data_IF_526558451828
#
_entry.id   IF_526558451828
#
_cell.length_a   1.000
_cell.length_b   1.000
_cell.length_c   1.000
_cell.angle_alpha   90.00
_cell.angle_beta   90.00
_cell.angle_gamma   90.00
#
_symmetry.space_group_name_H-M   'P 1'
#
loop_
_entity.id
_entity.type
_entity.pdbx_description
1 polymer ?
#
# COMPACT_ATOMS: atom_id res chain seq x y z
N UNK A 1 -22.59 1.88 -9.38
CA UNK A 1 -21.23 1.62 -9.37
C UNK A 1 -21.24 3.06 -8.40
N UNK A 2 -21.24 2.80 -7.37
CA UNK A 2 -21.07 3.61 -5.99
C UNK A 2 -19.78 3.70 -6.06
N UNK A 3 -18.75 5.21 -6.33
CA UNK A 3 -16.98 4.87 -5.98
C UNK A 3 -17.06 5.37 -4.69
N UNK A 4 -17.98 6.11 -4.03
CA UNK A 4 -18.02 6.93 -2.81
C UNK A 4 -18.08 5.58 -2.17
N UNK A 5 -19.18 4.57 -2.14
CA UNK A 5 -18.72 3.21 -1.30
C UNK A 5 -17.59 2.81 -1.25
N UNK A 6 -16.85 2.45 -2.68
CA UNK A 6 -15.83 1.85 -3.12
C UNK A 6 -14.18 2.62 -2.24
N UNK A 7 -14.60 3.36 -2.36
CA UNK A 7 -13.73 4.55 -1.45
C UNK A 7 -13.21 4.90 -0.04
N UNK A 8 -14.70 4.41 0.18
CA UNK A 8 -14.83 4.42 2.05
C UNK A 8 -14.57 3.29 2.42
N UNK A 9 -15.18 2.47 1.73
CA UNK A 9 -14.55 0.93 2.33
C UNK A 9 -12.99 0.49 2.58
N UNK A 10 -12.43 1.01 1.05
CA UNK A 10 -10.88 1.18 0.56
C UNK A 10 -10.46 1.65 2.09
N UNK A 11 -10.87 3.05 2.27
CA UNK A 11 -9.96 4.19 3.45
C UNK A 11 -10.29 3.33 4.45
N UNK A 12 -11.28 2.72 4.86
CA UNK A 12 -11.95 2.07 6.18
C UNK A 12 -10.99 0.48 6.79
N UNK A 13 -11.05 -0.05 5.60
CA UNK A 13 -10.08 -1.23 6.01
C UNK A 13 -8.69 -0.90 5.92
N UNK A 14 -8.11 0.12 5.11
CA UNK A 14 -6.33 0.24 5.37
C UNK A 14 -6.56 1.42 6.75
N UNK A 15 -6.96 1.78 7.06
CA UNK A 15 -7.60 2.95 8.80
C UNK A 15 -7.56 1.87 9.35
N UNK A 16 -8.51 0.28 9.34
CA UNK A 16 -8.14 -0.28 10.39
C UNK A 16 -7.20 -1.52 10.06
N UNK A 17 -6.92 -1.42 9.43
CA UNK A 17 -5.42 -2.36 9.39
C UNK A 17 -4.20 -1.71 9.72
N UNK A 18 -4.04 -0.30 9.30
CA UNK A 18 -2.57 0.33 10.54
C UNK A 18 -3.13 0.27 11.84
N UNK A 19 -4.29 0.72 12.14
CA UNK A 19 -4.52 1.08 13.61
C UNK A 19 -4.52 -0.26 14.33
N UNK A 20 -5.65 -1.25 13.58
CA UNK A 20 -5.90 -2.25 14.53
C UNK A 20 -5.06 -3.21 15.04
N UNK A 21 -4.13 -3.84 13.87
CA UNK A 21 -3.25 -5.15 13.20
C UNK A 21 -1.66 -4.14 13.22
N UNK A 22 -1.32 -3.16 12.75
CA UNK A 22 0.74 -2.37 12.42
C UNK A 22 0.87 -1.66 13.15
N UNK A 23 -0.28 -0.86 13.69
CA UNK A 23 0.48 0.22 15.08
C UNK A 23 -0.50 -0.14 16.42
N UNK A 24 -1.35 -1.23 16.34
CA UNK A 24 -1.10 -1.95 17.73
C UNK A 24 0.02 -1.66 19.33
N UNK A 25 -0.24 -1.36 20.06
CA UNK A 25 0.71 -1.16 20.95
C UNK A 25 1.93 -0.53 20.61
N UNK A 26 2.10 -0.24 19.59
CA UNK A 26 3.24 1.02 18.98
C UNK A 26 3.40 2.40 19.80
N UNK A 27 4.61 2.47 20.36
CA UNK A 27 4.52 3.85 20.94
C UNK A 27 5.97 4.33 20.78
N UNK A 28 5.51 5.87 19.80
CA UNK A 28 6.45 7.19 19.60
C UNK A 28 6.47 7.86 20.18
N UNK A 29 7.68 8.36 21.13
CA UNK A 29 7.74 9.41 22.35
C UNK A 29 6.64 8.90 23.68
N UNK A 30 6.57 7.92 23.56
CA UNK A 30 5.23 7.29 24.66
C UNK A 30 3.91 7.74 24.23
N UNK A 31 3.46 7.76 23.41
CA UNK A 31 2.39 8.21 22.44
C UNK A 31 1.73 6.99 21.92
N UNK A 32 1.01 6.27 21.97
CA UNK A 32 0.33 5.55 21.07
C UNK A 32 0.44 6.05 19.07
N UNK A 33 0.74 5.33 18.63
CA UNK A 33 0.60 5.91 17.02
C UNK A 33 -0.54 5.27 16.86
N UNK A 34 -1.97 6.52 16.11
CA UNK A 34 -2.83 6.10 15.49
C UNK A 34 -3.12 7.20 14.61
N UNK A 35 -3.87 6.37 12.91
CA UNK A 35 -3.95 7.69 12.23
C UNK A 35 -5.72 8.14 12.78
N UNK A 36 -5.46 9.66 13.14
CA UNK A 36 -6.90 9.68 13.01
C UNK A 36 -7.79 9.88 11.78
N UNK A 37 -8.79 9.72 12.09
CA UNK A 37 -10.16 10.16 11.12
C UNK A 37 -11.23 10.57 11.30
N UNK A 38 -11.90 11.25 12.23
CA UNK A 38 -13.00 11.27 13.27
C UNK A 38 -13.40 12.28 12.03
N UNK A 39 -14.92 12.35 11.84
CA UNK A 39 -15.40 12.63 10.93
C UNK A 39 -15.28 12.54 8.75
N UNK A 40 -14.22 12.39 8.57
CA UNK A 40 -13.46 12.10 7.20
C UNK A 40 -14.44 11.02 7.04
N UNK A 41 -15.00 9.87 7.15
CA UNK A 41 -15.79 9.16 6.56
C UNK A 41 -17.20 9.61 5.78
N UNK A 42 -17.54 10.75 6.55
CA UNK A 42 -18.92 11.00 6.29
C UNK A 42 -18.64 11.90 5.40
N UNK A 43 -17.55 12.87 4.96
CA UNK A 43 -17.39 13.86 4.37
C UNK A 43 -16.64 13.49 2.77
N UNK A 44 -15.50 13.05 3.06
CA UNK A 44 -14.85 11.81 1.57
C UNK A 44 -15.90 11.39 0.43
N UNK A 45 -15.49 12.36 -0.73
CA UNK A 45 -16.23 11.67 -1.84
C UNK A 45 -15.17 11.47 -3.05
N UNK A 46 -15.72 11.04 -4.02
CA UNK A 46 -14.32 11.04 -5.20
C UNK A 46 -13.95 12.27 -5.75
N UNK A 47 -15.04 13.30 -4.91
CA UNK A 47 -15.09 14.70 -5.34
C UNK A 47 -14.26 15.59 -4.37
N UNK A 48 -13.85 15.00 -3.21
CA UNK A 48 -12.97 15.60 -1.91
C UNK A 48 -12.12 14.67 -1.49
N UNK A 49 -11.28 14.32 -2.46
CA UNK A 49 -9.84 13.58 -2.34
C UNK A 49 -8.49 14.01 -1.55
N UNK A 50 -8.43 15.15 -1.38
CA UNK A 50 -7.99 16.62 -0.64
C UNK A 50 -8.12 16.26 1.21
N UNK A 51 -8.91 15.66 1.52
CA UNK A 51 -9.12 15.28 2.44
C UNK A 51 -8.15 14.24 3.39
N UNK A 52 -8.01 12.80 1.83
CA UNK A 52 -6.89 11.90 2.46
C UNK A 52 -5.22 12.91 2.76
N UNK A 53 -5.16 14.23 2.38
CA UNK A 53 -3.60 14.74 2.59
C UNK A 53 -3.49 15.13 4.32
N UNK A 54 -4.86 15.30 4.99
CA UNK A 54 -4.89 15.52 5.98
C UNK A 54 -4.56 13.86 7.19
N UNK A 55 -4.37 12.75 6.62
CA UNK A 55 -4.11 11.80 6.65
C UNK A 55 -2.61 11.50 6.59
N UNK A 56 -2.10 11.73 5.57
CA UNK A 56 -0.77 11.45 4.60
C UNK A 56 0.56 12.91 5.70
N UNK A 57 -0.34 14.30 5.85
CA UNK A 57 0.29 14.71 6.36
C UNK A 57 0.36 14.16 7.79
N UNK A 58 -0.44 14.17 8.61
CA UNK A 58 -0.25 13.39 9.83
C UNK A 58 1.07 12.27 10.25
N UNK A 59 0.65 11.12 8.79
CA UNK A 59 2.20 10.44 8.91
C UNK A 59 3.62 10.78 8.11
N UNK A 60 3.18 12.51 7.86
CA UNK A 60 4.61 12.96 7.46
C UNK A 60 5.20 13.24 8.91
N UNK A 61 4.57 13.88 9.91
CA UNK A 61 4.87 14.14 10.96
C UNK A 61 5.45 13.08 11.59
N UNK A 62 4.59 11.85 12.44
CA UNK A 62 5.28 11.08 13.27
C UNK A 62 6.58 10.35 12.38
N UNK A 63 6.73 9.81 11.23
CA UNK A 63 7.99 9.93 10.17
C UNK A 63 8.72 11.24 9.97
N UNK A 64 8.90 11.81 10.46
CA UNK A 64 9.66 13.15 11.37
C UNK A 64 10.06 13.02 12.89
N UNK A 65 8.98 12.77 13.42
CA UNK A 65 9.13 12.41 14.74
C UNK A 65 10.04 11.08 14.80
N UNK A 66 9.96 9.88 14.14
CA UNK A 66 10.98 8.88 13.88
C UNK A 66 12.01 8.94 14.11
N UNK A 67 12.76 9.87 12.99
CA UNK A 67 13.95 10.53 12.31
C UNK A 67 14.50 11.02 13.63
N UNK A 68 13.94 12.37 14.46
CA UNK A 68 14.04 12.80 15.52
C UNK A 68 15.37 11.77 16.45
N UNK A 69 14.77 10.38 16.63
CA UNK A 69 15.22 9.12 17.41
C UNK A 69 16.84 9.42 17.21
N UNK A 70 16.79 9.05 16.02
CA UNK A 70 18.21 8.91 15.26
C UNK A 70 19.26 9.93 16.14
N UNK A 71 18.85 11.12 16.57
CA UNK A 71 19.48 12.11 17.15
C UNK A 71 20.18 12.13 18.92
N UNK A 72 19.63 11.03 19.22
CA UNK A 72 19.45 10.47 20.65
C UNK A 72 20.78 9.08 21.05
N UNK A 73 21.22 9.59 21.74
CA UNK A 73 22.68 8.81 22.43
C UNK A 73 22.29 7.57 22.40
N UNK A 74 21.21 7.12 23.01
CA UNK A 74 20.63 5.43 23.09
C UNK A 74 19.71 5.47 22.34
N UNK A 75 19.64 5.52 20.91
CA UNK A 75 18.55 4.77 20.04
C UNK A 75 18.26 3.32 19.80
N UNK A 76 17.23 2.85 19.76
CA UNK A 76 16.79 1.99 19.80
C UNK A 76 16.88 2.22 17.72
N UNK A 77 17.59 1.04 17.05
CA UNK A 77 17.82 1.25 15.87
C UNK A 77 16.59 0.15 15.05
N UNK A 78 15.85 -0.74 16.13
CA UNK A 78 15.48 -1.98 15.55
C UNK A 78 13.58 -1.02 15.62
N UNK A 79 13.45 -0.59 16.58
CA UNK A 79 12.28 0.49 17.03
C UNK A 79 12.13 1.51 15.43
N UNK A 80 13.65 2.04 15.82
CA UNK A 80 13.10 3.02 14.48
C UNK A 80 12.85 2.98 12.88
N UNK A 81 13.56 1.40 12.67
CA UNK A 81 13.56 0.86 11.65
C UNK A 81 12.01 0.30 10.95
N UNK A 82 11.65 -0.52 12.31
CA UNK A 82 10.16 -1.54 11.75
C UNK A 82 9.10 0.16 11.79
N UNK A 83 9.26 0.70 12.78
CA UNK A 83 8.85 2.27 12.99
C UNK A 83 8.54 2.85 11.01
N UNK A 84 9.39 2.93 10.82
CA UNK A 84 10.02 3.54 9.46
C UNK A 84 9.16 2.98 8.53
N UNK A 85 9.22 1.90 8.19
CA UNK A 85 8.36 1.06 7.19
C UNK A 85 7.40 1.18 7.13
N UNK A 86 6.75 1.00 8.60
CA UNK A 86 5.13 0.89 8.72
C UNK A 86 5.00 2.43 8.38
N UNK A 87 5.46 3.55 8.95
CA UNK A 87 4.95 4.94 8.56
C UNK A 87 4.88 5.21 6.87
N UNK A 88 5.87 4.81 6.63
CA UNK A 88 5.71 5.13 4.92
C UNK A 88 5.25 4.25 4.00
N UNK A 89 5.14 3.28 4.66
CA UNK A 89 3.84 1.99 3.31
C UNK A 89 2.35 2.48 3.80
N UNK A 90 2.39 2.97 4.94
CA UNK A 90 1.04 4.17 5.12
C UNK A 90 0.59 4.96 4.23
N UNK A 91 1.79 6.05 4.12
CA UNK A 91 1.53 7.32 3.82
C UNK A 91 1.73 6.83 2.02
N UNK A 92 2.07 5.98 1.66
CA UNK A 92 2.22 5.68 0.41
C UNK A 92 1.02 4.93 -0.26
N UNK A 93 0.14 3.83 1.14
CA UNK A 93 -1.26 3.23 0.54
C UNK A 93 -2.19 4.63 1.00
N UNK A 94 -2.25 5.11 1.86
CA UNK A 94 -3.03 6.62 1.64
C UNK A 94 -3.24 7.86 0.46
N UNK A 95 -2.14 7.89 -0.02
CA UNK A 95 -1.31 8.40 -1.16
C UNK A 95 -1.88 7.90 -2.66
N UNK A 96 -1.95 6.64 -2.47
CA UNK A 96 -2.34 5.93 -3.71
C UNK A 96 -3.64 5.97 -4.00
N UNK A 97 -4.58 5.43 -2.76
CA UNK A 97 -5.95 5.39 -2.57
C UNK A 97 -6.48 7.17 -3.88
N UNK A 98 -5.89 8.01 -3.12
CA UNK A 98 -5.68 9.46 -3.60
C UNK A 98 -5.71 9.25 -5.39
N UNK A 99 -4.61 8.95 -5.87
CA UNK A 99 -4.19 8.90 -7.06
C UNK A 99 -5.13 7.80 -7.97
N UNK A 100 -5.57 6.58 -7.25
CA UNK A 100 -6.29 5.81 -8.18
C UNK A 100 -7.81 6.26 -8.38
N UNK A 101 -8.46 7.13 -7.42
CA UNK A 101 -9.82 7.62 -7.55
C UNK A 101 -9.50 8.93 -8.37
N UNK A 102 -8.65 9.92 -8.71
CA UNK A 102 -8.12 11.09 -9.44
C UNK A 102 -7.88 9.98 -10.59
N UNK A 103 -7.51 9.12 -10.97
CA UNK A 103 -7.63 8.41 -12.07
C UNK A 103 -8.87 8.05 -13.00
N UNK A 104 -9.19 7.59 -11.83
CA UNK A 104 -10.34 6.92 -12.14
C UNK A 104 -11.50 8.07 -13.30
N UNK A 105 -11.53 8.95 -11.69
CA UNK A 105 -12.42 10.44 -12.21
C UNK A 105 -12.04 10.90 -13.60
N UNK A 106 -10.72 11.00 -14.16
CA UNK A 106 -10.50 11.09 -15.30
C UNK A 106 -11.25 10.20 -16.52
N UNK A 107 -11.20 9.03 -16.06
CA UNK A 107 -11.62 8.39 -17.27
C UNK A 107 -13.44 7.81 -17.18
N UNK A 108 -14.11 9.02 -16.03
CA UNK A 108 -15.54 9.11 -16.43
C UNK A 108 -15.98 10.28 -17.48
N UNK A 109 -17.35 9.60 -18.41
CA UNK A 109 -17.67 10.35 -19.28
C UNK A 109 -18.61 11.49 -18.83
N UNK A 110 -18.36 12.82 -19.16
CA UNK A 110 -18.83 14.21 -18.66
C UNK A 110 -20.06 13.80 -19.42
N UNK A 111 -20.02 13.61 -20.93
CA UNK A 111 -21.55 13.52 -21.60
C UNK A 111 -22.41 12.92 -21.68
N UNK A 112 -22.55 11.71 -20.56
CA UNK A 112 -23.63 10.87 -20.52
C UNK A 112 -24.27 10.58 -19.19
N UNK A 113 -25.84 11.27 -19.08
CA UNK A 113 -26.34 11.11 -18.08
C UNK A 113 -26.12 9.89 -16.87
N UNK A 114 -25.76 8.93 -17.28
CA UNK A 114 -24.90 8.26 -16.27
C UNK A 114 -23.89 7.72 -16.45
N UNK A 115 -22.94 8.00 -14.62
CA UNK A 115 -21.24 8.18 -14.84
C UNK A 115 -20.75 6.89 -15.02
N UNK A 116 -20.63 6.87 -16.64
CA UNK A 116 -19.81 5.13 -16.80
C UNK A 116 -18.44 5.94 -17.11
N UNK A 117 -17.79 4.56 -16.67
CA UNK A 117 -16.55 4.86 -16.66
C UNK A 117 -15.61 4.28 -17.99
N UNK A 118 -15.02 4.75 -18.57
CA UNK A 118 -14.39 3.92 -19.82
C UNK A 118 -13.06 3.05 -19.29
N UNK A 119 -13.65 2.03 -18.76
CA UNK A 119 -12.43 0.87 -17.75
C UNK A 119 -12.89 -0.41 -18.39
N UNK A 120 -11.70 -0.87 -19.30
CA UNK A 120 -12.21 -2.50 -20.21
C UNK A 120 -11.16 -3.11 -18.72
N UNK A 121 -11.45 -4.52 -18.90
CA UNK A 121 -10.68 -5.02 -17.93
C UNK A 121 -9.27 -5.51 -18.38
N UNK A 122 -8.89 -5.55 -19.47
CA UNK A 122 -7.52 -4.99 -20.31
C UNK A 122 -6.71 -4.30 -20.10
N UNK A 123 -7.10 -2.94 -19.94
CA UNK A 123 -6.58 -1.76 -19.01
C UNK A 123 -6.59 -2.25 -17.95
N UNK A 124 -7.28 -2.37 -17.13
CA UNK A 124 -6.72 -2.90 -15.57
C UNK A 124 -5.73 -3.78 -15.10
N UNK A 125 -5.96 -4.80 -16.07
CA UNK A 125 -4.64 -5.96 -16.18
C UNK A 125 -3.57 -5.52 -16.46
N UNK A 126 -3.31 -4.73 -17.52
CA UNK A 126 -2.11 -3.93 -17.59
C UNK A 126 -1.67 -2.73 -16.63
N UNK A 127 -2.44 -2.00 -15.91
CA UNK A 127 -2.66 -0.99 -14.78
C UNK A 127 -1.63 -1.94 -13.40
N UNK A 128 -2.14 -3.08 -13.21
CA UNK A 128 -1.77 -4.02 -12.39
C UNK A 128 -0.29 -4.63 -12.53
N UNK A 129 -0.22 -5.61 -13.90
CA UNK A 129 0.49 -6.34 -14.17
C UNK A 129 1.48 -5.02 -13.71
N UNK A 130 1.64 -3.50 -14.55
CA UNK A 130 2.65 -2.70 -14.64
C UNK A 130 3.15 -2.18 -13.21
N UNK A 131 2.16 -1.96 -12.18
CA UNK A 131 2.31 -1.92 -11.07
C UNK A 131 3.18 -3.06 -10.24
N UNK A 132 2.90 -4.25 -10.54
CA UNK A 132 3.58 -5.49 -9.87
C UNK A 132 4.93 -5.74 -10.41
N UNK A 133 5.17 -5.24 -11.70
CA UNK A 133 6.39 -4.87 -12.19
C UNK A 133 7.50 -3.52 -11.70
N UNK A 134 7.27 -2.84 -11.50
CA UNK A 134 7.60 -1.60 -10.59
C UNK A 134 8.29 -2.18 -9.01
N UNK A 135 7.14 -3.32 -8.74
CA UNK A 135 7.48 -3.84 -7.11
C UNK A 135 8.32 -4.56 -7.05
N UNK A 136 8.27 -5.55 -8.10
CA UNK A 136 9.31 -6.73 -8.43
C UNK A 136 10.83 -5.96 -8.36
N UNK A 137 11.01 -4.97 -9.44
CA UNK A 137 12.54 -4.03 -9.58
C UNK A 137 12.76 -3.32 -8.17
N UNK A 138 11.52 -2.99 -7.17
CA UNK A 138 12.01 -2.32 -6.10
C UNK A 138 12.27 -3.52 -5.70
N UNK A 139 11.99 -4.04 -4.93
CA UNK A 139 12.71 -5.36 -4.21
C UNK A 139 13.79 -6.11 -5.26
N UNK A 140 13.99 -6.48 -6.20
CA UNK A 140 15.31 -7.43 -6.68
C UNK A 140 16.25 -6.27 -6.89
N UNK A 141 16.24 -4.89 -6.82
CA UNK A 141 16.96 -3.75 -5.99
C UNK A 141 17.96 -3.45 -4.83
N UNK A 142 17.09 -4.56 -3.74
CA UNK A 142 17.47 -4.07 -2.57
C UNK A 142 18.82 -4.93 -2.32
N UNK A 143 19.08 -4.33 -1.26
CA UNK A 143 20.94 -4.89 -0.90
C UNK A 143 20.79 -7.24 -1.11
N UNK A 144 21.61 -7.59 -1.25
CA UNK A 144 22.05 -8.81 -1.38
C UNK A 144 22.16 -9.49 -0.13
N UNK A 145 21.99 -8.80 0.97
CA UNK A 145 21.89 -9.33 2.29
C UNK A 145 20.58 -9.29 2.63
N UNK A 146 19.50 -9.03 2.12
CA UNK A 146 17.81 -9.20 2.35
C UNK A 146 17.18 -10.13 1.31
N UNK A 147 17.99 -10.40 -0.37
CA UNK A 147 17.51 -10.92 -1.27
C UNK A 147 17.65 -12.46 -0.88
N UNK A 148 19.04 -13.08 -0.59
CA UNK A 148 19.05 -14.00 -0.24
C UNK A 148 18.36 -15.39 1.20
N UNK A 149 16.80 -14.93 1.29
CA UNK A 149 16.20 -15.41 2.19
C UNK A 149 15.31 -16.27 1.39
N UNK A 150 14.71 -17.80 1.57
CA UNK A 150 13.85 -18.55 0.40
C UNK A 150 12.28 -17.63 0.24
N UNK A 151 12.05 -17.19 1.49
CA UNK A 151 10.37 -16.19 1.85
C UNK A 151 10.11 -15.33 0.81
N UNK A 152 11.86 -14.52 0.45
CA UNK A 152 11.29 -13.45 -0.11
C UNK A 152 11.80 -13.67 -1.72
N UNK A 153 12.65 -15.07 -2.19
CA UNK A 153 12.21 -15.82 -3.05
C UNK A 153 11.11 -15.90 -3.68
N UNK A 154 10.21 -16.95 -2.87
CA UNK A 154 8.90 -17.14 -3.03
C UNK A 154 7.65 -15.76 -2.65
N UNK A 155 7.95 -14.75 -2.68
CA UNK A 155 7.59 -13.60 -2.60
C UNK A 155 7.32 -12.95 -4.19
N UNK A 156 9.16 -12.57 -4.60
CA UNK A 156 9.23 -12.31 -5.92
C UNK A 156 8.74 -13.04 -6.64
N UNK A 157 8.61 -14.05 -6.65
CA UNK A 157 8.17 -15.49 -7.77
C UNK A 157 6.35 -15.27 -7.64
N UNK A 158 5.88 -14.80 -6.59
CA UNK A 158 4.33 -14.74 -6.64
C UNK A 158 4.69 -12.97 -7.69
N UNK A 159 5.28 -12.04 -7.29
CA UNK A 159 4.98 -10.86 -8.49
C UNK A 159 5.78 -11.42 -9.54
N UNK A 160 6.46 -12.26 -9.69
CA UNK A 160 6.86 -12.59 -11.37
C UNK A 160 5.32 -13.19 -11.78
N UNK A 161 4.94 -14.13 -10.89
CA UNK A 161 3.13 -14.57 -11.80
C UNK A 161 2.63 -13.30 -12.46
N UNK A 162 2.57 -12.43 -11.34
CA UNK A 162 1.44 -11.38 -11.53
C UNK A 162 1.70 -10.46 -12.71
N UNK A 163 2.70 -10.50 -12.91
CA UNK A 163 3.57 -9.58 -14.42
C UNK A 163 2.98 -10.43 -15.37
N UNK A 164 2.46 -11.26 -15.46
CA UNK A 164 2.86 -12.73 -16.34
C UNK A 164 0.79 -12.96 -16.78
N UNK A 165 -0.42 -12.09 -15.99
CA UNK A 165 -1.66 -12.85 -15.50
C UNK A 165 -2.23 -11.96 -16.64
N UNK A 166 -3.48 -12.56 -17.19
CA UNK A 166 -3.93 -11.83 -18.09
C UNK A 166 -5.86 -11.77 -17.38
N UNK A 167 -5.42 -12.35 -16.35
CA UNK A 167 -7.30 -12.30 -15.88
C UNK A 167 -6.88 -11.21 -14.16
N UNK A 168 -8.05 -10.78 -14.24
CA UNK A 168 -8.19 -9.96 -12.61
C UNK A 168 -8.34 -11.00 -11.83
N UNK A 169 -9.22 -11.60 -11.96
CA UNK A 169 -9.28 -12.82 -10.72
C UNK A 169 -7.93 -13.69 -10.24
N UNK A 170 -7.10 -13.91 -11.48
CA UNK A 170 -5.70 -14.43 -10.82
C UNK A 170 -4.77 -13.34 -10.30
N UNK A 171 -5.18 -12.07 -10.53
CA UNK A 171 -4.25 -11.05 -9.72
C UNK A 171 -4.49 -10.97 -8.63
N UNK A 172 -5.60 -11.03 -8.32
CA UNK A 172 -6.15 -10.86 -7.04
C UNK A 172 -6.00 -11.80 -5.82
N UNK A 173 -5.93 -12.98 -6.74
CA UNK A 173 -5.74 -14.28 -5.84
C UNK A 173 -3.99 -14.30 -5.67
N UNK A 174 -2.97 -14.02 -6.51
CA UNK A 174 -1.91 -13.58 -5.87
C UNK A 174 -1.73 -12.56 -5.16
N UNK A 175 -2.65 -11.48 -5.63
CA UNK A 175 -2.26 -10.67 -4.63
C UNK A 175 -2.09 -10.94 -3.14
N UNK A 176 -3.65 -11.37 -2.98
CA UNK A 176 -3.80 -12.00 -1.57
C UNK A 176 -2.50 -13.31 -1.04
N UNK A 177 -2.20 -14.13 -2.11
CA UNK A 177 -0.98 -15.38 -1.76
C UNK A 177 0.44 -14.11 -1.14
N UNK A 178 0.84 -13.02 -1.80
CA UNK A 178 2.00 -11.99 -1.63
C UNK A 178 1.28 -11.26 -0.54
N UNK A 179 0.03 -10.59 0.28
CA UNK A 179 0.06 -9.98 1.29
C UNK A 179 0.35 -11.27 1.94
N UNK A 180 -0.09 -12.24 2.69
CA UNK A 180 -0.10 -13.26 3.29
C UNK A 180 1.84 -13.41 3.51
N UNK A 181 2.29 -13.98 2.78
CA UNK A 181 3.60 -13.88 2.25
C UNK A 181 4.45 -12.54 2.76
N UNK A 182 3.82 -11.29 2.77
CA UNK A 182 4.52 -10.08 3.20
C UNK A 182 4.31 -9.82 4.36
N UNK A 183 3.11 -9.85 5.19
CA UNK A 183 2.62 -10.24 6.72
C UNK A 183 4.32 -11.37 7.57
N UNK A 184 4.41 -12.41 6.65
CA UNK A 184 5.54 -13.23 7.62
C UNK A 184 6.70 -12.35 7.03
N UNK A 185 7.17 -11.28 6.21
CA UNK A 185 8.25 -10.74 5.79
C UNK A 185 7.73 -9.36 6.86
N UNK A 186 7.00 -8.72 6.93
CA UNK A 186 6.56 -7.84 8.11
C UNK A 186 7.56 -8.17 9.59
N UNK A 187 7.15 -9.12 10.21
CA UNK A 187 7.76 -9.78 11.51
C UNK A 187 9.45 -9.18 10.75
N UNK A 188 10.22 -8.46 10.86
CA UNK A 188 10.94 -8.07 10.51
C UNK A 188 12.76 -8.92 10.90
N UNK A 189 12.32 -9.60 12.11
CA UNK A 189 13.40 -10.40 12.49
C UNK A 189 13.73 -11.36 11.30
N UNK A 190 12.86 -12.19 10.09
CA UNK A 190 13.27 -12.68 9.30
C UNK A 190 13.92 -12.18 7.87
N UNK A 191 13.65 -10.84 7.94
CA UNK A 191 13.94 -10.17 6.40
C UNK A 191 15.47 -9.38 6.94
N UNK A 192 15.96 -8.94 8.05
CA UNK A 192 16.77 -7.95 8.51
C UNK A 192 17.38 -9.07 9.55
N UNK A 193 18.63 -9.06 9.37
CA UNK A 193 19.94 -9.36 10.39
C UNK A 193 19.93 -8.08 10.75
N UNK A 194 19.22 -7.95 12.04
CA UNK A 194 19.72 -6.72 12.64
C UNK A 194 21.33 -6.22 13.58
N UNK A 195 21.76 -7.32 13.72
CA UNK A 195 23.12 -7.32 14.11
C UNK A 195 24.02 -7.02 12.88
N UNK A 196 23.53 -6.83 11.35
CA UNK A 196 24.24 -6.67 10.23
C UNK A 196 23.89 -5.05 9.92
N UNK A 197 22.75 -4.85 10.89
CA UNK A 197 22.44 -2.98 10.73
C UNK A 197 23.31 -2.21 12.18
N UNK A 198 23.51 -3.08 13.01
CA UNK A 198 24.53 -2.14 13.87
C UNK A 198 25.91 -1.82 14.21
N UNK A 199 26.17 -2.78 12.33
CA UNK A 199 27.79 -2.59 12.60
C UNK A 199 28.40 -1.78 11.41
N UNK A 200 27.66 -0.82 10.51
CA UNK A 200 27.97 -0.19 9.04
C UNK A 200 26.79 0.82 8.91
N UNK A 201 27.78 2.37 9.02
CA UNK A 201 26.91 3.83 8.45
C UNK A 201 26.26 3.66 7.50
N UNK A 202 26.12 2.21 6.80
CA UNK A 202 24.87 2.14 5.65
C UNK A 202 23.47 1.56 5.95
N UNK A 203 23.40 1.03 7.36
CA UNK A 203 22.05 0.66 7.49
C UNK A 203 20.63 1.44 7.09
N UNK A 204 20.86 2.60 7.34
CA UNK A 204 20.19 3.63 7.63
C UNK A 204 19.31 4.01 5.65
N UNK A 205 20.59 3.76 4.88
CA UNK A 205 20.24 3.62 3.47
C UNK A 205 19.59 2.44 2.99
N UNK A 206 19.99 1.58 3.60
CA UNK A 206 19.29 0.02 3.95
C UNK A 206 17.60 0.06 3.94
N UNK A 207 17.24 0.91 5.06
CA UNK A 207 16.11 0.68 5.97
C UNK A 207 15.06 1.69 4.69
N UNK A 208 15.91 3.20 4.51
CA UNK A 208 15.22 3.53 3.52
C UNK A 208 14.90 2.73 2.16
N UNK A 209 15.73 2.29 1.79
CA UNK A 209 15.39 1.44 0.26
C UNK A 209 13.99 0.35 0.06
N UNK A 210 14.51 -0.33 1.50
CA UNK A 210 13.35 -1.52 2.21
C UNK A 210 11.90 -0.65 2.58
N UNK A 211 11.98 0.34 3.08
CA UNK A 211 10.77 1.57 3.18
C UNK A 211 10.40 1.62 2.08
N UNK A 212 10.93 2.05 1.17
CA UNK A 212 10.58 2.38 -0.09
C UNK A 212 9.75 1.01 -0.83
N UNK A 213 10.55 0.00 -1.19
CA UNK A 213 10.29 -1.26 -1.73
C UNK A 213 8.78 -1.72 -0.75
N UNK A 214 8.72 -1.81 0.49
CA UNK A 214 7.33 -2.05 1.23
C UNK A 214 6.14 -1.17 1.29
N UNK A 215 6.69 0.60 0.72
CA UNK A 215 5.64 1.38 0.17
C UNK A 215 5.11 1.10 -1.13
N UNK A 216 5.91 0.93 -2.33
CA UNK A 216 5.14 0.53 -3.16
C UNK A 216 4.97 -0.62 -3.39
N UNK A 217 4.62 -1.87 -2.29
CA UNK A 217 4.12 -3.13 -2.29
C UNK A 217 2.67 -2.67 -2.06
N UNK A 218 2.85 -1.77 -1.11
CA UNK A 218 1.59 -1.17 -0.51
C UNK A 218 0.49 -0.89 -1.23
N UNK A 219 0.99 0.10 -1.91
CA UNK A 219 0.60 0.63 -3.35
C UNK A 219 -0.16 -0.15 -4.67
N UNK A 220 0.41 -1.23 -4.82
CA UNK A 220 -0.02 -2.34 -5.29
C UNK A 220 -1.57 -2.73 -4.88
N UNK A 221 -1.04 -3.32 -4.07
CA UNK A 221 -2.39 -3.97 -2.82
C UNK A 221 -3.72 -2.98 -3.17
N UNK A 222 -3.07 -0.96 -2.64
CA UNK A 222 -4.49 -0.69 -2.59
C UNK A 222 -5.26 -1.03 -4.26
N UNK A 223 -4.25 -0.85 -5.66
CA UNK A 223 -4.72 -0.67 -6.83
C UNK A 223 -5.11 -1.60 -6.78
N UNK A 224 -4.93 -2.73 -6.57
CA UNK A 224 -5.50 -4.51 -6.30
C UNK A 224 -7.15 -4.27 -6.02
N UNK A 225 -7.10 -3.85 -5.07
CA UNK A 225 -8.24 -3.59 -4.16
C UNK A 225 -9.33 -2.66 -5.13
N UNK A 226 -8.85 -1.79 -5.42
CA UNK A 226 -9.42 -0.74 -6.28
C UNK A 226 -10.22 -0.64 -7.31
N UNK A 227 -8.95 -1.16 -8.33
CA UNK A 227 -9.63 -1.53 -9.84
C UNK A 227 -10.05 -2.90 -9.62
N UNK A 228 -9.72 -4.06 -8.85
CA UNK A 228 -10.73 -5.29 -8.73
C UNK A 228 -12.00 -5.08 -9.05
N UNK A 229 -12.98 -4.22 -7.21
CA UNK A 229 -13.30 -3.55 -7.16
C UNK A 229 -14.65 -3.08 -8.12
N UNK A 230 -13.89 -1.74 -8.94
CA UNK A 230 -14.54 -1.66 -10.12
C UNK A 230 -15.27 -2.10 -11.19
N UNK A 231 -14.09 -3.01 -11.57
CA UNK A 231 -14.68 -4.10 -12.82
C UNK A 231 -15.85 -4.85 -12.25
N UNK A 232 -15.71 -5.17 -10.96
CA UNK A 232 -16.58 -6.46 -10.59
C UNK A 232 -18.01 -6.11 -10.58
N UNK A 233 -17.90 -4.24 -10.08
CA UNK A 233 -19.28 -3.53 -10.12
C UNK A 233 -19.58 -2.89 -11.67
N UNK A 234 -18.93 -2.80 -12.41
CA UNK A 234 -19.28 -2.53 -14.52
C UNK A 234 -19.96 -3.75 -14.86
N UNK A 235 -18.96 -5.23 -14.76
CA UNK A 235 -19.42 -6.91 -15.34
C UNK A 235 -20.96 -6.61 -14.59
N UNK A 236 -21.23 -6.46 -13.17
CA UNK A 236 -22.44 -6.86 -12.55
C UNK A 236 -23.79 -6.13 -13.11
N UNK A 237 -23.35 -4.75 -13.68
CA UNK A 237 -24.27 -3.47 -14.10
C UNK A 237 -24.77 -4.26 -15.75
N UNK A 238 -23.30 -4.26 -16.55
CA UNK A 238 -24.13 -4.92 -17.70
C UNK A 238 -24.75 -6.49 -17.50
N UNK A 239 -24.98 -7.02 -16.85
CA UNK A 239 -25.19 -8.49 -16.92
C UNK A 239 -26.92 -8.27 -16.48
N UNK A 240 -27.47 -7.03 -15.69
CA UNK A 240 -28.55 -6.64 -15.18
C UNK A 240 -29.38 -5.82 -16.47
N UNK A 241 -28.78 -5.59 -17.00
CA UNK A 241 -29.23 -4.46 -18.56
C UNK A 241 -29.56 -5.97 -19.66
N UNK A 242 -29.21 -7.12 -19.38
CA UNK A 242 -29.36 -8.11 -20.65
C UNK A 242 -30.90 -8.84 -19.54
N UNK A 243 -31.23 -8.88 -18.58
CA UNK A 243 -32.00 -10.26 -18.19
C UNK A 243 -33.39 -9.21 -18.20
#
# INVERSE_FOLDING_TARGET
>A
MDFNLILKNVLEELVNYYNEECFKDLKLNNKNIKIGFSNMFEKITTEKLDLIDSIVNQLNNLRQENQDLLTKENVDHMFYASTEILLSSASEGFKKVQESFENLNFLKHTESDSNLIDLNEKFVIRKLTSNAQRVLNKFENLSPRFINNDKVTKFLNCLKKMTMCESVSEIVELANEVLIRQDEIKRLDHFVDYNALVDEYGWVHDIVKLSSANAEFMGLLVNVEIFSNVIKEQVFKENRVKA
#
